data_IF_063009400570
#
_entry.id   IF_063009400570
#
_cell.length_a   1.000
_cell.length_b   1.000
_cell.length_c   1.000
_cell.angle_alpha   90.00
_cell.angle_beta   90.00
_cell.angle_gamma   90.00
#
_symmetry.space_group_name_H-M   'P 1'
#
loop_
_entity.id
_entity.type
_entity.pdbx_description
1 polymer ?
#
# COMPACT_ATOMS: atom_id res chain seq x y z
N UNK A 1 32.21 -10.98 0.90
CA UNK A 1 31.32 -12.27 2.18
C UNK A 1 30.65 -11.56 2.76
N UNK A 2 31.03 -10.65 3.83
CA UNK A 2 30.74 -9.56 5.16
C UNK A 2 29.64 -9.42 5.05
N UNK A 3 29.42 -8.12 3.37
CA UNK A 3 28.20 -7.56 3.11
C UNK A 3 27.02 -8.34 2.93
N UNK A 4 27.37 -9.80 2.15
CA UNK A 4 26.36 -10.60 1.89
C UNK A 4 25.57 -10.95 2.93
N UNK A 5 26.11 -11.67 3.71
CA UNK A 5 25.55 -11.87 5.25
C UNK A 5 25.08 -11.30 5.73
N UNK A 6 25.34 -9.96 5.63
CA UNK A 6 24.50 -8.44 6.31
C UNK A 6 23.00 -7.96 5.23
N UNK A 7 22.94 -8.44 4.15
CA UNK A 7 21.71 -8.03 3.39
C UNK A 7 20.77 -9.63 3.88
N UNK A 8 21.65 -10.46 3.84
CA UNK A 8 20.85 -11.67 4.04
C UNK A 8 20.50 -12.17 5.52
N UNK A 9 20.87 -11.03 6.22
CA UNK A 9 20.28 -11.64 8.32
C UNK A 9 19.53 -9.93 7.93
N UNK A 10 18.71 -9.11 7.19
CA UNK A 10 18.09 -8.06 7.48
C UNK A 10 16.77 -8.70 7.27
N UNK A 11 15.99 -9.56 6.73
CA UNK A 11 15.08 -10.34 6.09
C UNK A 11 15.19 -11.88 7.04
N UNK A 12 14.28 -12.07 7.87
CA UNK A 12 13.62 -13.58 7.83
C UNK A 12 13.81 -14.22 6.70
N UNK A 13 13.52 -15.76 6.71
CA UNK A 13 13.24 -16.48 6.21
C UNK A 13 11.71 -16.51 5.58
N UNK A 14 11.16 -16.15 6.36
CA UNK A 14 9.31 -15.77 5.97
C UNK A 14 9.36 -15.06 5.05
N UNK A 15 9.99 -13.62 5.55
CA UNK A 15 10.07 -12.59 4.62
C UNK A 15 10.44 -13.06 3.33
N UNK A 16 11.54 -13.25 3.37
CA UNK A 16 12.16 -14.13 1.77
C UNK A 16 11.05 -14.68 1.05
N UNK A 17 10.32 -15.82 1.90
CA UNK A 17 9.33 -16.35 1.39
C UNK A 17 8.36 -15.66 1.00
N UNK A 18 7.85 -14.76 1.74
CA UNK A 18 6.79 -13.68 0.97
C UNK A 18 6.93 -12.96 -0.05
N UNK A 19 8.44 -12.47 -0.09
CA UNK A 19 8.82 -11.65 -1.06
C UNK A 19 8.58 -12.28 -2.69
N UNK A 20 9.77 -13.65 -2.04
CA UNK A 20 9.68 -14.59 -3.31
C UNK A 20 8.74 -15.00 -3.95
N UNK A 21 7.78 -15.35 -2.92
CA UNK A 21 6.45 -16.17 -3.84
C UNK A 21 5.37 -15.26 -4.21
N UNK A 22 5.29 -14.06 -3.69
CA UNK A 22 4.98 -12.54 -4.14
C UNK A 22 5.03 -12.51 -5.49
N UNK A 23 6.53 -11.97 -5.65
CA UNK A 23 6.96 -12.04 -6.98
C UNK A 23 7.17 -13.11 -7.70
N UNK A 24 7.16 -14.39 -7.57
CA UNK A 24 7.13 -15.57 -8.38
C UNK A 24 5.24 -15.14 -8.90
N UNK A 25 4.70 -15.28 -8.20
CA UNK A 25 2.71 -15.02 -8.27
C UNK A 25 3.08 -13.98 -9.39
N UNK A 26 3.16 -12.86 -9.23
CA UNK A 26 3.19 -11.36 -10.23
C UNK A 26 3.77 -11.85 -11.14
N UNK A 27 4.66 -12.10 -11.40
CA UNK A 27 5.73 -12.53 -12.72
C UNK A 27 5.02 -13.46 -13.54
N UNK A 28 4.15 -14.66 -12.87
CA UNK A 28 3.81 -15.78 -13.82
C UNK A 28 2.06 -15.37 -14.36
N UNK A 29 2.01 -14.56 -13.35
CA UNK A 29 0.27 -14.21 -13.74
C UNK A 29 0.41 -12.93 -14.41
N UNK A 30 1.39 -12.09 -15.14
CA UNK A 30 1.61 -11.15 -15.80
C UNK A 30 2.44 -12.24 -17.37
N UNK A 31 3.72 -13.10 -17.24
CA UNK A 31 3.38 -13.82 -18.53
C UNK A 31 2.37 -14.52 -18.90
N UNK A 32 1.43 -14.83 -18.12
CA UNK A 32 0.31 -16.04 -18.49
C UNK A 32 -1.06 -15.01 -19.41
N UNK A 33 -0.69 -13.92 -18.18
CA UNK A 33 -2.32 -13.19 -19.14
C UNK A 33 -2.41 -12.08 -19.53
N UNK A 34 -1.03 -11.08 -19.21
CA UNK A 34 -0.94 -9.69 -19.99
C UNK A 34 -0.04 -9.60 -20.78
N UNK A 35 1.49 -10.13 -20.51
CA UNK A 35 2.07 -10.65 -21.38
C UNK A 35 3.28 -9.48 -22.71
N UNK A 36 2.06 -8.00 -21.92
CA UNK A 36 2.64 -7.01 -23.36
C UNK A 36 2.89 -6.04 -22.30
N UNK A 37 2.21 -5.73 -21.23
CA UNK A 37 2.07 -4.29 -20.55
C UNK A 37 3.43 -4.27 -19.40
N UNK A 38 4.62 -4.19 -19.94
CA UNK A 38 6.02 -3.96 -19.14
C UNK A 38 5.35 -3.25 -17.95
N UNK A 39 4.96 -2.11 -18.00
CA UNK A 39 4.83 -1.43 -17.19
C UNK A 39 3.94 -1.48 -15.55
N UNK A 40 2.66 -2.25 -16.12
CA UNK A 40 2.20 -3.09 -15.46
C UNK A 40 2.88 -3.89 -14.58
N UNK A 41 3.79 -4.82 -14.67
CA UNK A 41 4.69 -5.26 -14.40
C UNK A 41 5.55 -4.75 -13.33
N UNK A 42 6.24 -4.12 -13.92
CA UNK A 42 7.20 -2.83 -12.88
C UNK A 42 6.82 -2.53 -11.72
N UNK A 43 5.25 -2.13 -12.01
CA UNK A 43 5.11 -1.33 -11.22
C UNK A 43 4.08 -2.28 -9.88
N UNK A 44 3.58 -3.67 -10.57
CA UNK A 44 3.31 -4.61 -9.31
C UNK A 44 4.23 -5.01 -8.45
N UNK A 45 5.95 -5.33 -9.16
CA UNK A 45 6.93 -5.54 -8.49
C UNK A 45 7.30 -4.10 -7.46
N UNK A 46 7.66 -3.19 -7.96
CA UNK A 46 7.32 -1.84 -6.67
C UNK A 46 7.47 -2.08 -5.49
N UNK A 47 5.82 -1.97 -5.93
CA UNK A 47 5.21 -1.98 -4.60
C UNK A 47 5.00 -3.47 -3.95
N UNK A 48 4.92 -4.68 -4.69
CA UNK A 48 5.42 -5.89 -3.59
C UNK A 48 6.93 -5.12 -2.85
N UNK A 49 7.99 -4.96 -3.03
CA UNK A 49 9.22 -4.42 -2.48
C UNK A 49 8.68 -3.34 -1.57
N UNK A 50 7.87 -2.75 -1.66
CA UNK A 50 7.56 -1.41 -1.30
C UNK A 50 6.72 -1.98 0.11
N UNK A 51 5.33 -3.12 -0.04
CA UNK A 51 5.64 -3.36 1.13
C UNK A 51 6.32 -4.61 1.77
N UNK A 52 7.26 -4.77 1.51
CA UNK A 52 7.76 -6.00 2.20
C UNK A 52 8.72 -4.98 3.26
N UNK A 53 9.68 -3.61 2.79
CA UNK A 53 9.91 -2.83 3.49
C UNK A 53 9.17 -2.03 4.45
N UNK A 54 8.00 -1.51 4.16
CA UNK A 54 7.01 -1.26 4.77
C UNK A 54 6.44 -1.75 6.34
N UNK A 55 6.54 -3.38 5.73
CA UNK A 55 6.57 -4.39 7.17
C UNK A 55 7.72 -4.38 8.02
N UNK A 56 8.69 -4.05 7.55
CA UNK A 56 9.82 -4.03 8.37
C UNK A 56 10.08 -2.48 9.10
N UNK A 57 9.08 -1.60 8.91
CA UNK A 57 9.05 -0.01 9.28
C UNK A 57 10.13 0.51 8.77
N UNK A 58 10.45 0.07 7.80
CA UNK A 58 11.70 0.90 6.62
C UNK A 58 11.16 2.05 6.45
N UNK A 59 11.79 3.13 5.91
CA UNK A 59 10.75 4.74 5.44
C UNK A 59 11.05 4.15 3.68
N UNK A 60 12.23 3.37 3.35
CA UNK A 60 12.44 2.92 1.98
C UNK A 60 11.19 2.58 1.25
N UNK A 61 10.30 1.88 2.28
CA UNK A 61 9.14 1.51 1.61
C UNK A 61 8.34 2.62 0.99
N UNK A 62 7.75 3.67 1.98
CA UNK A 62 7.03 4.83 1.67
C UNK A 62 7.39 5.38 0.44
N UNK A 63 9.10 5.65 0.32
CA UNK A 63 9.88 6.11 -1.05
C UNK A 63 9.42 5.18 -2.24
N UNK A 64 8.99 4.08 -2.27
CA UNK A 64 8.72 2.86 -3.04
C UNK A 64 7.47 2.96 -3.48
N UNK A 65 6.60 3.59 -2.59
CA UNK A 65 5.12 3.60 -1.99
C UNK A 65 4.47 4.97 -3.54
N UNK A 66 5.74 5.95 -3.30
CA UNK A 66 5.92 7.01 -4.23
C UNK A 66 6.21 6.45 -5.60
N UNK A 67 6.85 6.40 -5.75
CA UNK A 67 7.34 5.22 -7.40
C UNK A 67 6.14 4.65 -7.91
N UNK A 68 5.45 3.76 -7.10
CA UNK A 68 4.88 2.65 -7.37
C UNK A 68 3.38 3.69 -7.56
N UNK A 69 3.18 4.80 -7.01
CA UNK A 69 1.82 5.62 -7.12
C UNK A 69 1.89 6.28 -8.44
N UNK A 70 2.85 6.97 -8.94
CA UNK A 70 3.25 6.93 -9.79
C UNK A 70 3.11 6.65 -10.98
N UNK A 71 3.44 5.40 -11.26
CA UNK A 71 3.62 4.67 -12.24
C UNK A 71 2.11 4.02 -12.49
N UNK A 72 1.64 3.43 -11.02
CA UNK A 72 0.14 2.79 -11.23
C UNK A 72 -0.56 4.39 -12.11
N UNK A 73 -0.41 5.43 -11.72
CA UNK A 73 -1.28 6.45 -11.89
C UNK A 73 -1.43 6.41 -14.17
N UNK A 74 0.04 6.48 -14.24
CA UNK A 74 0.31 6.73 -15.54
C UNK A 74 -0.30 5.13 -16.49
N UNK A 75 -0.39 4.49 -15.88
CA UNK A 75 -1.09 2.85 -16.30
C UNK A 75 -2.64 3.05 -16.37
N UNK A 76 -3.03 3.72 -15.11
CA UNK A 76 -4.25 4.64 -15.07
C UNK A 76 -4.60 5.16 -16.14
N UNK A 77 -4.27 5.98 -16.55
CA UNK A 77 -4.21 7.40 -17.71
C UNK A 77 -4.34 6.23 -18.72
N UNK A 78 -3.22 5.64 -18.99
CA UNK A 78 -3.14 4.85 -20.77
C UNK A 78 -4.87 4.36 -20.97
N UNK A 79 -4.99 3.49 -19.93
CA UNK A 79 -6.54 2.42 -19.71
C UNK A 79 -7.60 3.46 -19.64
N UNK A 80 -7.63 4.76 -19.87
CA UNK A 80 -8.59 5.47 -19.55
C UNK A 80 -9.88 5.37 -18.03
N UNK A 81 -8.95 4.80 -16.92
CA UNK A 81 -9.43 4.35 -15.78
C UNK A 81 -9.32 5.67 -15.32
N UNK A 82 -9.66 6.90 -15.12
CA UNK A 82 -9.33 8.09 -14.70
C UNK A 82 -9.33 8.66 -12.99
N UNK A 83 -10.64 7.63 -12.86
CA UNK A 83 -11.28 7.64 -11.30
C UNK A 83 -10.20 7.34 -10.50
N UNK A 84 -9.20 5.86 -11.54
CA UNK A 84 -7.87 5.39 -10.10
C UNK A 84 -6.94 6.11 -10.42
N UNK A 85 -6.60 7.08 -11.70
CA UNK A 85 -5.66 7.83 -11.85
C UNK A 85 -5.63 8.79 -11.22
N UNK A 86 -7.08 9.80 -10.38
CA UNK A 86 -6.74 10.99 -9.47
C UNK A 86 -6.92 10.43 -8.07
N UNK A 87 -7.62 9.00 -7.80
CA UNK A 87 -6.92 8.26 -6.21
C UNK A 87 -5.54 8.50 -6.37
N UNK A 88 -4.56 7.83 -7.12
CA UNK A 88 -3.56 7.11 -6.72
C UNK A 88 -2.32 8.70 -7.04
N UNK A 89 -2.62 9.43 -8.09
CA UNK A 89 -2.07 10.60 -8.12
C UNK A 89 -2.03 11.86 -7.02
N UNK A 90 -3.48 12.07 -7.01
CA UNK A 90 -4.12 12.94 -6.41
C UNK A 90 -4.11 12.46 -4.62
N UNK A 91 -4.32 11.57 -4.46
CA UNK A 91 -4.60 11.42 -2.77
C UNK A 91 -3.18 10.71 -2.43
N UNK A 92 -3.57 9.01 -3.16
CA UNK A 92 -1.79 7.97 -2.82
C UNK A 92 -0.50 8.76 -2.57
N UNK A 93 -0.23 9.46 -3.90
CA UNK A 93 1.02 10.31 -4.27
C UNK A 93 1.24 11.26 -2.83
N UNK A 94 0.13 12.11 -2.28
CA UNK A 94 0.94 13.21 -1.50
C UNK A 94 1.06 12.41 -0.01
N UNK A 95 0.19 11.17 -0.14
CA UNK A 95 -0.03 10.26 1.46
C UNK A 95 1.77 10.01 1.55
N UNK A 96 1.75 9.27 0.29
CA UNK A 96 3.07 8.47 0.53
C UNK A 96 4.15 9.28 0.66
N UNK A 97 4.00 10.70 0.22
CA UNK A 97 5.22 11.65 0.27
C UNK A 97 5.43 11.85 1.90
N UNK A 98 3.88 12.21 2.16
CA UNK A 98 3.80 12.88 3.57
C UNK A 98 4.05 11.58 4.61
N UNK A 99 3.99 10.48 4.79
CA UNK A 99 4.26 9.39 5.42
C UNK A 99 5.90 8.93 4.69
N UNK A 100 6.76 9.25 3.94
CA UNK A 100 7.83 9.01 3.79
C UNK A 100 8.56 10.52 5.00
N UNK A 101 8.22 11.52 4.80
CA UNK A 101 9.04 12.57 5.61
C UNK A 101 8.29 12.44 6.96
N UNK A 102 7.23 11.72 7.39
CA UNK A 102 7.07 11.53 8.39
C UNK A 102 8.11 10.86 9.14
N UNK A 103 8.35 9.37 8.43
CA UNK A 103 9.15 8.31 8.47
C UNK A 103 10.25 8.70 8.80
N UNK A 104 10.69 9.09 8.20
CA UNK A 104 12.51 9.80 8.11
C UNK A 104 12.49 10.75 9.19
N UNK A 105 11.99 11.21 9.77
CA UNK A 105 11.40 12.34 10.65
C UNK A 105 11.48 11.37 12.52
N UNK A 106 11.44 10.19 12.16
CA UNK A 106 10.87 9.45 13.52
C UNK A 106 11.46 8.11 13.66
N UNK A 107 12.85 8.63 13.11
CA UNK A 107 13.77 6.90 13.42
C UNK A 107 13.62 6.21 14.87
N UNK A 108 13.69 5.02 15.24
CA UNK A 108 13.84 4.65 16.67
C UNK A 108 15.37 4.43 17.10
N UNK A 109 15.31 5.39 18.32
CA UNK A 109 16.82 5.28 18.89
C UNK A 109 17.80 5.81 17.54
N UNK A 110 17.56 6.75 16.89
CA UNK A 110 18.68 7.03 15.57
C UNK A 110 18.79 5.76 14.81
N UNK A 111 18.30 5.19 14.86
CA UNK A 111 18.51 4.41 13.67
C UNK A 111 17.48 4.61 12.60
N UNK A 112 18.17 5.07 11.44
CA UNK A 112 17.48 5.66 10.17
C UNK A 112 16.74 4.02 9.39
N UNK A 113 16.84 2.70 9.95
CA UNK A 113 16.33 2.02 8.95
C UNK A 113 15.05 1.10 9.75
N UNK A 114 14.72 1.76 10.66
CA UNK A 114 13.19 1.62 11.21
C UNK A 114 12.78 2.97 12.08
N UNK A 115 11.41 2.90 11.55
CA UNK A 115 10.50 4.21 12.10
C UNK A 115 10.07 3.55 13.73
N UNK A 116 10.17 5.01 14.74
CA UNK A 116 9.33 4.53 15.90
C UNK A 116 7.74 4.52 15.67
N UNK A 117 7.41 3.29 16.06
CA UNK A 117 5.92 3.31 16.27
C UNK A 117 5.23 4.14 16.88
N UNK A 118 4.15 4.90 16.40
CA UNK A 118 3.10 6.11 17.03
C UNK A 118 2.59 5.55 18.28
N UNK A 119 1.56 6.19 18.83
CA UNK A 119 0.94 6.00 19.53
C UNK A 119 -0.50 7.26 19.16
N UNK A 120 -1.65 7.16 19.18
CA UNK A 120 -2.56 7.76 18.20
C UNK A 120 -3.25 8.65 19.52
N UNK A 121 -3.21 9.92 19.81
CA UNK A 121 -4.11 10.49 20.82
C UNK A 121 -5.40 10.45 20.59
N UNK A 122 -6.17 10.41 21.84
CA UNK A 122 -7.58 10.03 21.99
C UNK A 122 -8.59 11.36 21.06
N UNK A 123 -8.16 11.91 20.53
CA UNK A 123 -8.77 12.93 19.91
C UNK A 123 -9.15 12.68 18.48
N UNK A 124 -7.60 12.08 17.94
CA UNK A 124 -6.91 11.56 16.70
C UNK A 124 -8.25 10.69 16.02
N UNK A 125 -9.10 9.82 16.36
CA UNK A 125 -10.34 9.19 15.50
C UNK A 125 -11.04 10.15 15.32
N UNK A 126 -11.63 10.99 16.04
CA UNK A 126 -12.03 11.82 15.43
C UNK A 126 -11.79 12.60 14.48
N UNK A 127 -10.79 13.34 14.21
CA UNK A 127 -10.26 14.08 13.31
C UNK A 127 -10.12 13.65 11.89
N UNK A 128 -9.25 11.93 12.58
CA UNK A 128 -9.22 11.35 11.11
C UNK A 128 -10.66 11.07 10.52
N UNK A 129 -11.79 10.23 11.25
CA UNK A 129 -13.35 10.55 10.94
C UNK A 129 -13.69 12.05 10.01
N UNK A 130 -13.50 12.95 10.66
CA UNK A 130 -14.27 14.09 9.62
C UNK A 130 -13.00 13.99 8.35
N UNK A 131 -11.76 13.79 8.71
CA UNK A 131 -10.85 14.18 7.17
C UNK A 131 -11.24 13.11 6.13
N UNK A 132 -11.45 11.74 6.66
CA UNK A 132 -12.02 10.95 5.85
C UNK A 132 -13.39 11.46 5.16
N UNK A 133 -14.32 11.69 5.99
CA UNK A 133 -15.71 11.95 5.34
C UNK A 133 -15.44 13.17 4.45
N UNK A 134 -14.46 14.43 4.93
CA UNK A 134 -14.70 15.34 3.74
C UNK A 134 -14.34 15.11 2.47
N UNK A 135 -12.82 14.20 2.40
CA UNK A 135 -12.52 14.00 1.09
C UNK A 135 -13.22 12.88 0.77
N UNK A 136 -13.66 11.80 1.09
CA UNK A 136 -14.64 10.82 0.20
C UNK A 136 -15.56 11.35 -0.28
N UNK A 137 -16.61 12.58 0.21
CA UNK A 137 -16.98 13.11 0.01
C UNK A 137 -16.97 13.78 -1.29
N UNK A 138 -15.63 14.71 -1.60
CA UNK A 138 -15.39 15.30 -2.50
C UNK A 138 -14.58 14.57 -3.83
N UNK A 139 -14.12 13.38 -3.59
CA UNK A 139 -14.29 12.32 -4.41
C UNK A 139 -15.16 10.94 -4.71
N UNK A 140 -16.47 11.04 -4.45
CA UNK A 140 -17.67 10.73 -4.45
C UNK A 140 -18.10 11.85 -5.84
N UNK A 141 -17.55 12.70 -5.65
CA UNK A 141 -18.31 14.14 -6.17
C UNK A 141 -17.56 14.16 -7.57
N UNK A 142 -16.57 14.19 -7.76
CA UNK A 142 -15.21 13.40 -8.66
C UNK A 142 -15.86 12.51 -9.58
N UNK A 143 -15.68 11.39 -8.88
CA UNK A 143 -15.99 10.16 -9.33
C UNK A 143 -17.11 10.12 -10.23
N UNK A 144 -18.14 10.80 -9.68
CA UNK A 144 -19.70 10.41 -10.20
C UNK A 144 -19.54 11.53 -11.52
N UNK A 145 -18.93 12.44 -11.74
CA UNK A 145 -18.57 13.82 -12.28
C UNK A 145 -17.76 12.38 -13.78
N UNK A 146 -16.65 11.83 -13.28
CA UNK A 146 -16.07 11.39 -14.32
C UNK A 146 -17.09 9.79 -14.97
N UNK A 147 -17.96 9.59 -14.54
CA UNK A 147 -19.30 8.32 -14.48
C UNK A 147 -18.58 7.15 -14.17
N UNK A 148 -17.65 6.89 -13.26
CA UNK A 148 -17.50 5.68 -12.58
C UNK A 148 -18.21 4.68 -12.42
N UNK A 149 -18.36 3.65 -13.22
CA UNK A 149 -19.37 1.98 -13.63
C UNK A 149 -19.12 2.08 -11.87
N UNK A 150 -18.26 1.75 -11.21
CA UNK A 150 -18.38 1.24 -9.42
C UNK A 150 -18.38 2.59 -8.77
N UNK A 151 -19.33 3.12 -8.60
CA UNK A 151 -19.06 4.54 -7.92
C UNK A 151 -18.98 4.44 -6.04
N UNK A 152 -20.08 3.26 -5.68
CA UNK A 152 -19.94 3.23 -4.53
C UNK A 152 -18.98 2.11 -3.66
N UNK A 153 -18.84 0.95 -3.97
CA UNK A 153 -17.30 0.26 -4.00
C UNK A 153 -16.15 1.07 -4.06
N UNK A 154 -16.05 1.76 -5.29
CA UNK A 154 -14.70 2.79 -5.39
C UNK A 154 -14.83 4.00 -3.94
N UNK A 155 -15.67 4.70 -3.98
CA UNK A 155 -16.14 6.01 -2.49
C UNK A 155 -15.39 5.16 -1.47
N UNK A 156 -15.88 3.93 -1.22
CA UNK A 156 -15.55 3.08 -0.11
C UNK A 156 -14.41 2.87 0.05
N UNK A 157 -13.71 2.54 -1.04
CA UNK A 157 -11.83 2.42 -1.33
C UNK A 157 -10.98 3.32 -1.15
N UNK A 158 -11.61 5.08 -1.69
CA UNK A 158 -11.47 6.15 -1.20
C UNK A 158 -11.07 6.48 0.46
N UNK A 159 -12.71 5.83 1.13
CA UNK A 159 -12.64 6.24 2.50
C UNK A 159 -11.56 4.93 3.40
N UNK A 160 -11.81 3.73 3.03
CA UNK A 160 -10.81 3.00 3.89
C UNK A 160 -9.38 3.31 3.18
N UNK A 161 -8.78 3.57 1.98
CA UNK A 161 -7.01 3.76 1.85
C UNK A 161 -7.18 4.91 2.69
N UNK A 162 -7.99 6.31 2.69
CA UNK A 162 -7.75 7.80 3.97
C UNK A 162 -7.73 7.19 5.26
N UNK A 163 -7.82 5.90 5.75
CA UNK A 163 -8.47 5.99 7.10
C UNK A 163 -6.44 5.31 7.03
N UNK A 164 -6.31 4.53 6.21
CA UNK A 164 -4.92 3.76 6.46
C UNK A 164 -4.02 3.94 6.24
N UNK A 165 -4.16 5.78 5.38
CA UNK A 165 -3.34 6.61 4.54
C UNK A 165 -2.66 7.38 6.30
N UNK A 166 -3.57 7.54 6.97
CA UNK A 166 -3.74 8.93 7.96
C UNK A 166 -3.17 7.98 9.19
N UNK A 167 -3.35 6.82 9.39
CA UNK A 167 -2.97 5.88 10.41
C UNK A 167 -1.25 5.21 9.79
N UNK A 168 -1.14 5.46 9.34
CA UNK A 168 0.92 5.19 8.40
C UNK A 168 1.16 6.43 8.58
N UNK A 169 1.00 7.79 8.03
CA UNK A 169 1.62 8.78 8.38
C UNK A 169 1.40 9.14 10.09
N UNK A 170 0.48 8.45 10.73
CA UNK A 170 0.80 8.70 12.35
C UNK A 170 1.32 7.47 12.92
N UNK A 171 2.15 6.14 11.87
CA UNK A 171 3.15 5.47 12.23
C UNK A 171 2.49 4.37 13.30
N UNK A 172 1.13 3.78 13.12
CA UNK A 172 0.32 3.30 14.02
C UNK A 172 0.16 1.57 13.23
N UNK A 173 0.65 0.44 13.90
CA UNK A 173 0.53 -0.53 13.08
C UNK A 173 -0.69 -1.08 12.35
N UNK A 174 -2.14 -0.09 12.42
CA UNK A 174 -3.23 -0.35 12.36
C UNK A 174 -3.58 -0.25 11.01
N UNK A 175 -2.15 1.25 10.06
CA UNK A 175 -2.07 1.24 9.05
C UNK A 175 -2.76 -0.07 8.08
N UNK A 176 -1.83 -1.43 8.17
CA UNK A 176 -1.53 -2.12 7.48
C UNK A 176 -3.01 -2.97 7.19
N UNK A 177 -3.87 -2.69 8.40
CA UNK A 177 -5.07 -3.62 8.69
C UNK A 177 -5.70 -2.45 7.58
N UNK A 178 -5.83 -1.60 7.82
CA UNK A 178 -6.48 -0.67 6.79
C UNK A 178 -6.63 -0.84 5.56
N UNK A 179 -5.32 -1.23 5.26
CA UNK A 179 -4.72 -1.21 3.59
C UNK A 179 -5.31 -2.89 2.92
N UNK A 180 -4.89 -3.73 4.09
CA UNK A 180 -5.94 -5.06 3.78
C UNK A 180 -6.88 -4.99 3.51
N UNK A 181 -8.19 -4.04 4.56
CA UNK A 181 -9.32 -3.82 4.07
C UNK A 181 -9.82 -3.08 2.97
N UNK A 182 -8.91 -2.37 2.47
CA UNK A 182 -8.66 -1.26 0.93
C UNK A 182 -8.88 -2.31 0.13
N UNK A 183 -7.55 -3.50 -0.11
CA UNK A 183 -7.12 -4.64 -1.06
C UNK A 183 -8.47 -5.69 -1.10
N UNK A 184 -9.30 -5.66 -0.62
CA UNK A 184 -10.59 -6.72 -0.33
C UNK A 184 -11.27 -5.91 -1.65
N UNK A 185 -11.61 -4.58 -1.23
CA UNK A 185 -12.32 -3.57 -1.99
C UNK A 185 -12.02 -3.77 -3.58
N UNK A 186 -10.39 -3.61 -3.49
CA UNK A 186 -10.00 -3.66 -4.93
C UNK A 186 -10.12 -5.24 -5.66
N UNK A 187 -9.94 -5.91 -4.88
CA UNK A 187 -10.21 -7.60 -5.28
C UNK A 187 -11.55 -7.49 -5.76
N UNK A 188 -12.37 -6.87 -5.02
CA UNK A 188 -13.98 -7.11 -5.15
C UNK A 188 -14.14 -6.42 -6.98
N UNK A 189 -13.54 -5.24 -6.96
CA UNK A 189 -14.07 -4.15 -8.15
C UNK A 189 -13.23 -5.10 -9.34
N UNK A 190 -12.12 -5.43 -8.95
CA UNK A 190 -10.82 -5.88 -10.29
C UNK A 190 -11.27 -7.36 -10.65
N UNK A 191 -11.96 -8.29 -9.96
CA UNK A 191 -13.09 -9.20 -10.50
C UNK A 191 -14.05 -9.31 -11.33
N UNK A 192 -14.52 -8.16 -11.01
CA UNK A 192 -15.56 -7.23 -11.84
C UNK A 192 -14.70 -6.88 -13.71
N UNK A 193 -14.20 -6.26 -13.09
CA UNK A 193 -13.82 -5.93 -14.14
C UNK A 193 -12.57 -7.20 -15.05
N UNK A 194 -12.13 -7.87 -14.53
CA UNK A 194 -11.75 -8.97 -14.99
C UNK A 194 -13.19 -9.66 -15.91
N UNK A 195 -13.97 -10.27 -15.26
CA UNK A 195 -15.64 -10.34 -16.16
C UNK A 195 -15.75 -10.02 -17.45
N UNK A 196 -15.62 -8.58 -17.15
CA UNK A 196 -15.38 -7.85 -18.52
C UNK A 196 -14.20 -8.25 -19.85
N UNK A 197 -13.19 -7.78 -19.14
CA UNK A 197 -12.05 -8.32 -19.73
C UNK A 197 -10.70 -9.06 -18.94
N UNK A 198 -10.55 -9.86 -19.31
CA UNK A 198 -9.44 -11.00 -18.72
C UNK A 198 -8.15 -10.33 -19.08
N UNK A 199 -7.62 -9.33 -19.65
CA UNK A 199 -6.22 -8.60 -19.65
C UNK A 199 -6.24 -7.93 -17.86
N UNK A 200 -7.16 -7.71 -17.25
CA UNK A 200 -7.16 -7.52 -15.69
C UNK A 200 -6.48 -8.64 -14.74
N UNK A 201 -6.83 -9.63 -15.12
CA UNK A 201 -6.36 -10.85 -14.19
C UNK A 201 -5.16 -10.41 -13.61
N UNK A 202 -3.98 -9.95 -14.10
CA UNK A 202 -2.39 -9.73 -13.63
C UNK A 202 -2.48 -8.65 -12.51
N UNK A 203 -3.95 -7.37 -12.87
CA UNK A 203 -4.08 -6.55 -11.90
C UNK A 203 -4.50 -6.83 -10.44
N UNK A 204 -5.41 -7.82 -10.66
CA UNK A 204 -6.36 -8.77 -9.29
C UNK A 204 -5.12 -9.80 -8.76
N UNK A 205 -4.63 -10.68 -9.77
CA UNK A 205 -3.37 -11.23 -8.52
C UNK A 205 -2.76 -10.44 -7.75
N UNK A 206 -2.27 -9.00 -8.49
CA UNK A 206 -1.55 -7.95 -7.20
C UNK A 206 -2.12 -7.70 -5.98
N UNK A 207 -3.36 -7.53 -6.41
CA UNK A 207 -4.05 -7.15 -5.22
C UNK A 207 -4.19 -7.86 -3.64
N UNK A 208 -4.75 -9.24 -4.48
CA UNK A 208 -4.28 -10.86 -3.52
C UNK A 208 -3.33 -10.48 -3.32
N UNK A 209 -1.99 -10.60 -3.24
CA UNK A 209 -1.03 -10.74 -3.05
C UNK A 209 -1.02 -9.33 -2.15
N UNK A 210 -0.97 -8.43 -2.60
CA UNK A 210 -0.96 -7.27 -1.50
C UNK A 210 -1.54 -7.26 -0.03
N UNK A 211 -2.51 -8.05 0.09
CA UNK A 211 -3.40 -8.23 0.86
C UNK A 211 -2.93 -9.01 1.72
N UNK A 212 -2.29 -10.27 1.52
CA UNK A 212 -1.51 -11.24 2.35
C UNK A 212 0.07 -10.19 2.97
N UNK A 213 0.66 -9.57 2.00
CA UNK A 213 1.39 -9.13 2.43
C UNK A 213 1.26 -7.63 3.55
N UNK A 214 0.12 -6.97 3.49
CA UNK A 214 -0.80 -6.25 4.39
C UNK A 214 -1.22 -6.99 5.79
N UNK A 215 -1.03 -7.69 5.95
CA UNK A 215 -1.87 -8.96 6.64
C UNK A 215 -0.42 -9.46 7.28
N UNK A 216 0.53 -9.86 7.03
CA UNK A 216 2.10 -10.01 7.53
C UNK A 216 2.29 -8.64 7.84
N UNK A 217 2.31 -7.24 6.87
CA UNK A 217 2.74 -6.09 7.45
C UNK A 217 1.79 -5.76 9.10
N UNK A 218 0.61 -5.91 9.46
CA UNK A 218 0.42 -6.04 10.47
C UNK A 218 0.66 -6.71 11.41
N UNK A 219 0.99 -8.07 11.16
CA UNK A 219 1.29 -8.48 12.51
C UNK A 219 3.09 -8.47 12.80
N UNK A 220 4.18 -7.88 11.83
CA UNK A 220 5.38 -7.45 12.17
C UNK A 220 5.43 -6.50 13.01
N UNK A 221 4.51 -4.99 12.36
CA UNK A 221 4.31 -4.05 13.23
C UNK A 221 3.97 -4.12 14.85
N UNK A 222 3.12 -5.39 15.16
CA UNK A 222 2.30 -5.20 16.67
C UNK A 222 3.92 -6.08 16.74
N UNK A 223 4.82 -6.77 16.51
CA UNK A 223 6.09 -7.14 17.20
C UNK A 223 7.04 -6.78 17.41
N UNK A 224 7.02 -5.68 16.26
CA UNK A 224 8.11 -4.35 16.23
C UNK A 224 7.87 -3.48 17.27
N UNK A 225 6.18 -2.91 17.69
CA UNK A 225 5.53 -2.16 18.54
C UNK A 225 6.22 -2.41 19.80
N UNK A 226 5.71 -4.11 20.33
CA UNK A 226 6.14 -5.01 21.77
C UNK A 226 7.24 -4.59 22.06
N UNK A 227 8.69 -4.92 20.96
CA UNK A 227 10.33 -4.77 20.99
C UNK A 227 10.44 -3.39 21.42
N UNK A 228 9.61 -2.68 21.07
CA UNK A 228 10.02 -1.15 21.00
C UNK A 228 9.54 -0.82 22.43
N UNK A 229 8.64 -0.83 22.85
CA UNK A 229 8.35 -0.70 24.24
C UNK A 229 8.85 -1.14 25.28
N UNK A 230 9.53 -2.51 25.39
CA UNK A 230 10.37 -3.61 25.95
C UNK A 230 11.18 -2.34 26.19
N UNK A 231 12.58 -1.99 25.05
CA UNK A 231 13.32 -1.66 25.04
C UNK A 231 13.11 0.02 25.52
N UNK A 232 12.02 0.87 25.60
CA UNK A 232 11.83 2.15 26.54
C UNK A 232 11.09 2.37 27.66
N UNK A 233 11.03 0.91 28.54
CA UNK A 233 10.90 0.66 29.68
C UNK A 233 12.08 0.28 30.39
#
# INVERSE_FOLDING_TARGET
MRRVKQIFGYFSLSEWLLWIVSTILIVVGFAVFDGRNGMALAASLVGACSLIFCAKANPIGQALMVVFSIMYGVLSYQKAYYGEMITYLGMTLPIAVMSFVSWVRHPFRGNRSQVAVGKLRRSEPFLMALITMAVTVGFYFILRALNTANLLPSTISVATSLIAAYLTIRRSPYYALGYAANDLVLIWLWALAVAEDRGYVSVLICFVIFFFNDLYGFLSWKKIAKKQRVQLS
#
